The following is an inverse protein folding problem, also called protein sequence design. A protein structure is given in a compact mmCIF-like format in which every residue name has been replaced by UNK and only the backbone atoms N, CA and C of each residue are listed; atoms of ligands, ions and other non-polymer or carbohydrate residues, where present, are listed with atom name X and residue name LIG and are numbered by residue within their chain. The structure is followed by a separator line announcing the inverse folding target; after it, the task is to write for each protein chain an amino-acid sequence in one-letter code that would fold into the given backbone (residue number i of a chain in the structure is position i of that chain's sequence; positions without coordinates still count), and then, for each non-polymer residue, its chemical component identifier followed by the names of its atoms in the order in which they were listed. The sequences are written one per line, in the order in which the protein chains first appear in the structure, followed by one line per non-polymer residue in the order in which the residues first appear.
data_IF_671529652945
#
_entry.id   IF_671529652945
#
_cell.length_a   1.000
_cell.length_b   1.000
_cell.length_c   1.000
_cell.angle_alpha   90.00
_cell.angle_beta   90.00
_cell.angle_gamma   90.00
#
_symmetry.space_group_name_H-M   'P 1'
#
loop_
_entity.id
_entity.type
_entity.pdbx_description
1 polymer ?
#
# COMPACT_ATOMS: atom_id res chain seq x y z
N UNK A 1 20.55 -22.46 8.03
CA UNK A 1 20.53 -21.62 7.58
C UNK A 1 19.40 -20.73 8.03
N UNK A 2 19.26 -19.61 8.47
CA UNK A 2 18.04 -18.97 8.54
C UNK A 2 17.65 -18.82 7.31
N UNK A 3 15.93 -18.98 7.20
CA UNK A 3 15.55 -18.93 6.17
C UNK A 3 14.60 -17.83 6.05
N UNK A 4 15.49 -16.78 4.67
CA UNK A 4 15.07 -15.48 4.56
C UNK A 4 13.67 -15.38 4.92
N UNK A 5 13.81 -13.69 5.48
CA UNK A 5 11.68 -13.75 5.37
C UNK A 5 11.54 -13.48 4.18
N UNK A 6 12.42 -12.62 3.66
CA UNK A 6 11.54 -12.25 2.40
C UNK A 6 12.28 -12.61 1.00
N UNK A 7 11.68 -13.49 0.36
CA UNK A 7 12.51 -13.47 -0.90
C UNK A 7 11.85 -13.81 -2.20
N UNK A 8 12.40 -14.16 -3.50
CA UNK A 8 11.79 -13.98 -4.87
C UNK A 8 12.03 -16.01 -4.62
N UNK A 9 10.80 -16.41 -5.23
CA UNK A 9 10.39 -18.12 -5.24
C UNK A 9 10.53 -18.23 -6.35
N UNK A 10 11.27 -17.66 -7.77
CA UNK A 10 11.01 -18.28 -9.01
C UNK A 10 12.28 -17.53 -10.17
N UNK A 11 12.92 -18.20 -10.80
CA UNK A 11 13.64 -17.26 -11.86
C UNK A 11 12.96 -16.56 -12.85
N UNK A 12 11.58 -16.85 -13.32
CA UNK A 12 10.21 -16.16 -13.17
C UNK A 12 10.42 -14.61 -12.82
N UNK A 13 10.59 -14.82 -11.22
CA UNK A 13 10.58 -13.46 -10.48
C UNK A 13 11.43 -12.82 -11.18
N UNK A 14 12.62 -13.48 -10.42
CA UNK A 14 14.17 -12.27 -10.88
C UNK A 14 14.25 -11.75 -12.21
N UNK A 15 13.40 -12.28 -13.09
CA UNK A 15 13.39 -11.48 -14.21
C UNK A 15 12.54 -10.00 -14.52
N UNK A 16 11.53 -9.93 -13.29
CA UNK A 16 11.03 -8.78 -12.96
C UNK A 16 12.16 -7.54 -12.59
N UNK A 17 12.96 -8.04 -11.59
CA UNK A 17 13.90 -7.18 -10.45
C UNK A 17 14.76 -6.36 -11.75
N UNK A 18 14.84 -7.19 -12.68
CA UNK A 18 15.70 -6.27 -13.73
C UNK A 18 14.78 -5.47 -14.61
N UNK A 19 13.68 -5.64 -14.84
CA UNK A 19 12.51 -4.46 -15.29
C UNK A 19 12.66 -3.60 -14.77
N UNK A 20 12.36 -3.62 -13.52
CA UNK A 20 12.18 -2.53 -12.78
C UNK A 20 12.92 -2.01 -12.45
N UNK A 21 14.67 -2.50 -12.39
CA UNK A 21 15.64 -1.44 -12.27
C UNK A 21 16.27 -0.96 -13.51
N UNK A 22 15.77 -1.27 -14.53
CA UNK A 22 16.41 -0.63 -15.75
C UNK A 22 15.69 0.43 -16.22
N UNK A 23 14.77 1.05 -15.67
CA UNK A 23 13.74 2.09 -15.86
C UNK A 23 13.77 3.32 -14.64
N UNK A 24 14.91 3.09 -14.27
CA UNK A 24 15.00 4.48 -13.45
C UNK A 24 16.14 5.57 -13.63
N UNK A 25 16.01 6.99 -13.84
CA UNK A 25 17.03 8.09 -13.86
C UNK A 25 15.79 8.70 -12.92
N UNK A 26 15.92 8.67 -11.09
CA UNK A 26 15.55 9.33 -10.13
C UNK A 26 16.26 8.81 -8.80
N UNK A 27 16.63 9.66 -8.36
CA UNK A 27 16.68 9.54 -7.00
C UNK A 27 16.11 9.73 -5.74
N UNK A 28 16.00 7.84 -5.36
CA UNK A 28 15.12 7.52 -4.34
C UNK A 28 14.41 5.88 -4.18
N UNK A 29 13.84 5.52 -3.29
CA UNK A 29 13.61 4.41 -3.08
C UNK A 29 12.57 4.07 -4.34
N UNK A 30 11.77 5.04 -4.31
CA UNK A 30 10.17 4.51 -4.97
C UNK A 30 10.64 5.20 -6.82
N UNK A 31 11.25 6.36 -6.56
CA UNK A 31 11.50 6.92 -7.90
C UNK A 31 12.49 5.36 -8.74
N UNK A 32 12.78 4.59 -7.46
CA UNK A 32 13.49 3.21 -8.60
C UNK A 32 12.64 2.07 -8.94
N UNK A 33 11.65 2.29 -8.24
CA UNK A 33 10.31 1.46 -8.39
C UNK A 33 9.43 1.85 -9.84
N UNK A 34 9.78 2.85 -10.35
CA UNK A 34 8.81 3.60 -11.36
C UNK A 34 9.84 2.91 -12.91
N UNK A 35 8.60 2.27 -13.50
CA UNK A 35 8.72 1.92 -15.20
C UNK A 35 9.06 3.13 -16.13
N UNK A 36 9.80 3.71 -16.01
CA UNK A 36 10.15 3.87 -17.17
C UNK A 36 9.96 3.66 -18.55
N UNK A 37 9.21 2.94 -19.13
CA UNK A 37 8.45 2.60 -20.33
C UNK A 37 7.96 4.20 -20.91
N UNK A 38 8.36 4.63 -20.90
CA UNK A 38 8.06 6.18 -21.72
C UNK A 38 7.97 6.20 -23.35
N UNK A 39 6.11 5.47 -23.44
CA UNK A 39 6.23 4.85 -24.58
C UNK A 39 4.46 4.56 -24.84
N UNK A 40 3.81 5.07 -24.83
CA UNK A 40 2.37 4.61 -25.28
C UNK A 40 1.76 3.60 -25.59
N UNK A 41 1.10 2.89 -24.01
CA UNK A 41 -0.25 2.07 -24.49
C UNK A 41 -0.96 2.43 -23.40
N UNK A 42 -2.45 2.49 -23.78
CA UNK A 42 -3.41 1.51 -22.76
C UNK A 42 -3.16 0.21 -22.66
N UNK A 43 -2.64 0.09 -21.69
CA UNK A 43 -2.46 -1.66 -21.71
C UNK A 43 -4.01 -2.19 -21.50
N UNK A 44 -4.79 -2.47 -22.04
CA UNK A 44 -5.89 -3.46 -21.41
C UNK A 44 -5.39 -4.12 -20.71
N UNK A 45 -4.88 -3.98 -19.67
CA UNK A 45 -4.51 -4.66 -18.66
C UNK A 45 -5.52 -4.99 -17.44
N UNK A 46 -5.82 -6.51 -17.19
CA UNK A 46 -7.11 -6.48 -16.62
C UNK A 46 -6.35 -7.54 -15.17
N UNK A 47 -6.38 -6.76 -14.34
CA UNK A 47 -5.90 -7.24 -13.08
C UNK A 47 -7.18 -7.13 -12.29
N UNK A 48 -6.93 -8.59 -11.56
CA UNK A 48 -8.34 -9.24 -11.05
C UNK A 48 -7.51 -10.10 -9.43
N UNK A 49 -8.56 -10.37 -8.43
CA UNK A 49 -8.01 -10.83 -7.71
C UNK A 49 -8.65 -11.80 -7.95
N UNK A 50 -7.59 -13.40 -7.55
CA UNK A 50 -7.88 -14.62 -7.90
C UNK A 50 -8.69 -15.15 -7.33
N UNK A 51 -10.15 -15.34 -8.89
CA UNK A 51 -11.13 -16.21 -9.32
C UNK A 51 -12.03 -16.53 -7.53
N UNK A 52 -12.55 -15.64 -6.94
CA UNK A 52 -13.75 -16.38 -5.94
C UNK A 52 -13.32 -17.03 -5.19
N UNK A 53 -14.61 -17.34 -3.98
CA UNK A 53 -14.80 -17.88 -2.49
C UNK A 53 -14.15 -19.61 -3.19
N UNK A 54 -14.23 -19.91 -4.25
CA UNK A 54 -13.86 -21.39 -4.87
C UNK A 54 -12.45 -21.85 -5.05
N UNK A 55 -11.57 -21.18 -4.77
CA UNK A 55 -10.06 -21.38 -5.42
C UNK A 55 -9.81 -21.94 -3.65
N UNK A 56 -8.66 -23.14 -4.10
CA UNK A 56 -8.23 -23.15 -2.63
C UNK A 56 -6.76 -23.25 -3.26
N UNK A 57 -5.66 -23.31 -2.38
CA UNK A 57 -4.30 -23.32 -2.78
C UNK A 57 -3.25 -24.41 -3.05
N UNK A 58 -4.75 -25.84 -2.78
CA UNK A 58 -4.25 -26.72 -3.71
C UNK A 58 -4.55 -26.88 -4.99
N UNK A 59 -5.06 -26.19 -5.47
CA UNK A 59 -5.56 -26.29 -6.73
C UNK A 59 -4.27 -24.82 -8.02
N UNK A 60 -4.15 -24.16 -6.75
CA UNK A 60 -2.74 -22.93 -7.38
C UNK A 60 -2.12 -23.59 -8.60
N UNK A 61 -1.64 -24.45 -8.45
CA UNK A 61 -0.50 -25.17 -9.13
C UNK A 61 -1.30 -25.74 -10.69
N UNK A 62 -2.72 -26.99 -10.42
CA UNK A 62 -3.11 -26.47 -10.95
C UNK A 62 -4.20 -25.47 -12.23
N UNK A 63 -4.40 -24.28 -11.58
CA UNK A 63 -4.55 -22.96 -12.62
C UNK A 63 -3.52 -22.23 -12.84
N UNK A 64 -2.17 -23.06 -13.10
CA UNK A 64 -1.31 -22.34 -13.53
C UNK A 64 -0.71 -20.82 -12.75
N UNK A 65 -0.88 -21.16 -11.88
CA UNK A 65 -0.35 -19.88 -10.53
C UNK A 65 1.04 -20.76 -10.06
N UNK A 66 1.83 -19.80 -10.58
CA UNK A 66 3.07 -19.82 -9.77
C UNK A 66 3.98 -18.93 -8.56
N UNK A 67 4.58 -19.74 -8.02
CA UNK A 67 4.93 -19.27 -6.69
C UNK A 67 5.95 -17.73 -7.23
N UNK A 68 5.68 -16.62 -6.78
CA UNK A 68 6.19 -15.31 -6.98
C UNK A 68 7.27 -15.02 -6.11
N UNK A 69 7.28 -14.59 -5.07
CA UNK A 69 7.78 -14.63 -3.61
C UNK A 69 7.66 -14.91 -2.34
N UNK A 70 7.80 -14.83 -1.37
CA UNK A 70 7.78 -15.25 0.27
C UNK A 70 7.79 -13.71 0.79
N UNK A 71 6.81 -13.48 1.93
CA UNK A 71 7.05 -12.85 2.85
C UNK A 71 6.44 -13.38 3.92
N UNK A 72 7.10 -13.66 4.58
CA UNK A 72 6.78 -14.29 6.63
C UNK A 72 6.59 -15.64 6.01
N UNK A 73 5.32 -16.11 6.30
CA UNK A 73 4.37 -17.21 6.37
C UNK A 73 3.43 -17.10 4.86
N UNK A 74 3.08 -15.89 4.39
CA UNK A 74 2.78 -15.45 3.14
C UNK A 74 3.14 -15.58 1.63
N UNK A 75 2.87 -16.50 0.98
CA UNK A 75 2.95 -16.84 -0.29
C UNK A 75 2.42 -16.09 -1.48
N UNK A 76 2.97 -14.64 -2.17
CA UNK A 76 2.25 -14.51 -3.76
C UNK A 76 2.36 -14.93 -4.52
N UNK A 77 1.51 -15.32 -5.19
CA UNK A 77 1.05 -16.38 -6.43
C UNK A 77 0.71 -15.52 -7.26
N UNK A 78 1.46 -15.57 -8.64
CA UNK A 78 1.36 -14.85 -10.14
C UNK A 78 0.72 -15.81 -11.20
N UNK A 79 -0.39 -15.74 -11.78
CA UNK A 79 -0.66 -16.02 -13.39
C UNK A 79 -0.66 -15.01 -14.07
N UNK A 80 -0.29 -15.15 -15.26
CA UNK A 80 -0.23 -14.49 -16.25
C UNK A 80 -0.74 -14.95 -18.00
N UNK A 81 -1.63 -14.41 -18.28
CA UNK A 81 -2.20 -15.06 -19.26
C UNK A 81 -3.10 -14.39 -20.33
N UNK A 82 -2.47 -14.40 -21.47
CA UNK A 82 -3.13 -12.99 -23.30
C UNK A 82 -3.49 -11.58 -22.05
N UNK A 83 -2.41 -11.17 -21.59
CA UNK A 83 -2.08 -9.68 -20.76
C UNK A 83 -2.86 -8.98 -19.90
N UNK A 84 -3.65 -10.61 -18.92
CA UNK A 84 -4.43 -10.38 -18.19
C UNK A 84 -3.43 -10.87 -16.70
N UNK A 85 -3.51 -10.13 -15.83
CA UNK A 85 -2.65 -10.94 -14.48
C UNK A 85 -3.48 -10.90 -13.18
N UNK A 86 -3.27 -11.99 -12.91
CA UNK A 86 -4.09 -12.58 -11.40
C UNK A 86 -3.07 -13.00 -10.48
N UNK A 87 -3.46 -12.30 -9.23
CA UNK A 87 -2.88 -12.45 -8.00
C UNK A 87 -3.39 -13.51 -7.26
N UNK A 88 -2.87 -14.30 -6.17
CA UNK A 88 -3.41 -15.36 -5.24
C UNK A 88 -2.50 -14.92 -4.24
N UNK A 89 -2.48 -14.80 -2.25
CA UNK A 89 -2.18 -14.23 -1.77
C UNK A 89 -2.42 -16.12 -0.54
N UNK A 90 -1.26 -16.82 -0.34
CA UNK A 90 -1.68 -17.91 0.49
C UNK A 90 -1.07 -17.59 1.81
N UNK A 91 -1.99 -17.74 3.07
CA UNK A 91 -0.94 -17.57 4.47
C UNK A 91 -1.60 -18.88 5.14
N UNK A 92 -0.99 -19.61 5.80
CA UNK A 92 -1.28 -20.72 6.51
C UNK A 92 -2.06 -21.97 5.85
N UNK A 93 -1.89 -21.86 5.03
CA UNK A 93 -2.78 -22.79 4.41
C UNK A 93 -4.31 -22.71 3.74
N UNK A 94 -4.54 -21.14 3.56
CA UNK A 94 -5.75 -20.43 3.15
C UNK A 94 -5.23 -19.23 2.25
N UNK A 95 -6.26 -18.85 1.04
CA UNK A 95 -6.13 -17.71 0.25
C UNK A 95 -7.05 -16.99 0.96
N UNK A 96 -6.56 -15.58 1.02
CA UNK A 96 -6.86 -14.23 1.02
C UNK A 96 -7.99 -14.23 0.10
N UNK A 97 -8.90 -13.27 0.82
CA UNK A 97 -10.25 -12.74 0.05
C UNK A 97 -9.91 -11.38 -0.61
N UNK A 98 -9.53 -11.52 -1.35
CA UNK A 98 -9.46 -9.89 -2.36
C UNK A 98 -10.59 -9.71 -3.04
N UNK A 99 -11.73 -10.02 -3.18
CA UNK A 99 -12.98 -9.61 -3.83
C UNK A 99 -13.07 -7.69 -3.93
N UNK A 100 -13.40 -7.57 -2.27
CA UNK A 100 -13.18 -6.14 -2.04
C UNK A 100 -12.04 -5.22 -2.65
N UNK A 101 -10.99 -5.69 -3.30
CA UNK A 101 -9.86 -4.81 -3.30
C UNK A 101 -10.37 -4.11 -4.84
N UNK A 102 -10.85 -4.82 -5.64
CA UNK A 102 -11.63 -3.95 -7.12
C UNK A 102 -10.62 -4.54 -7.87
N UNK A 103 -10.62 -3.65 -9.19
CA UNK A 103 -9.94 -4.11 -10.29
C UNK A 103 -8.93 -2.97 -10.56
N UNK A 104 -7.68 -3.02 -11.42
CA UNK A 104 -6.80 -3.08 -12.33
C UNK A 104 -6.21 -1.67 -11.24
N UNK A 105 -6.13 -0.71 -11.40
CA UNK A 105 -5.45 0.67 -10.71
C UNK A 105 -5.91 0.69 -8.95
N UNK A 106 -7.40 0.02 -8.76
CA UNK A 106 -7.52 0.48 -7.16
C UNK A 106 -6.60 -1.13 -6.89
N UNK A 107 -6.87 -2.44 -7.31
CA UNK A 107 -6.14 -3.28 -7.07
C UNK A 107 -4.86 -3.27 -7.01
N UNK A 108 -3.64 -2.74 -7.84
CA UNK A 108 -2.65 -2.53 -7.99
C UNK A 108 -2.21 -1.68 -6.29
N UNK A 109 -2.88 -0.24 -6.00
CA UNK A 109 -2.73 0.32 -5.63
C UNK A 109 -2.88 -0.33 -3.95
N UNK A 110 -3.94 -0.72 -3.70
CA UNK A 110 -4.08 -1.62 -2.54
C UNK A 110 -3.13 -2.72 -2.27
N UNK A 111 -2.49 -3.54 -3.31
CA UNK A 111 -1.73 -4.60 -3.32
C UNK A 111 -0.29 -3.72 -2.68
N UNK A 112 0.20 -3.04 -3.75
CA UNK A 112 1.19 -2.56 -3.20
C UNK A 112 1.70 -1.73 -2.08
N UNK A 113 0.75 -1.30 -1.92
CA UNK A 113 0.40 -0.59 0.18
C UNK A 113 0.60 -1.29 1.02
N UNK A 114 -0.39 -3.00 0.90
CA UNK A 114 -0.56 -3.84 1.68
C UNK A 114 1.05 -4.73 1.44
N UNK A 115 1.65 -4.59 0.52
CA UNK A 115 3.16 -5.61 0.36
C UNK A 115 3.93 -4.47 1.30
N UNK A 116 3.64 -3.55 1.14
CA UNK A 116 4.45 -2.04 2.23
C UNK A 116 4.47 -3.24 3.45
N UNK A 117 3.26 -3.32 4.02
CA UNK A 117 2.95 -3.43 5.36
C UNK A 117 3.58 -4.99 5.88
N UNK A 118 3.14 -5.93 4.57
CA UNK A 118 3.75 -7.44 4.70
C UNK A 118 5.55 -7.16 4.93
N UNK A 119 6.19 -6.41 4.21
CA UNK A 119 7.79 -6.05 4.17
C UNK A 119 8.19 -5.64 5.55
N UNK A 120 7.90 -4.56 5.37
CA UNK A 120 8.12 -3.68 7.13
C UNK A 120 8.22 -3.47 8.38
N UNK A 121 6.78 -4.40 8.11
CA UNK A 121 6.29 -4.62 9.75
C UNK A 121 5.75 -3.45 9.96
N UNK A 122 6.54 -3.25 11.42
CA UNK A 122 6.55 -2.16 12.25
C UNK A 122 7.45 -1.39 11.91
N UNK A 123 8.92 -1.28 11.59
CA UNK A 123 9.63 -0.86 11.30
C UNK A 123 9.72 0.41 10.30
N UNK A 124 8.80 0.37 9.34
CA UNK A 124 8.48 1.00 8.28
C UNK A 124 9.68 0.98 7.13
N UNK A 125 10.50 0.72 7.43
CA UNK A 125 11.64 0.74 6.51
C UNK A 125 11.81 -0.59 5.69
N UNK A 126 12.69 -0.34 4.55
CA UNK A 126 13.19 -1.16 3.33
C UNK A 126 14.05 -1.80 3.40
N UNK A 127 14.74 -2.62 3.55
CA UNK A 127 15.93 -3.48 3.63
C UNK A 127 16.41 -3.90 1.82
N UNK A 128 17.04 -4.47 1.52
CA UNK A 128 17.56 -4.56 -0.21
C UNK A 128 17.03 -5.56 -0.25
N UNK A 129 17.00 -6.72 0.60
CA UNK A 129 16.01 -7.97 0.53
C UNK A 129 14.47 -7.81 -0.41
N UNK A 130 14.01 -6.63 1.21
CA UNK A 130 12.74 -6.29 0.65
C UNK A 130 12.36 -5.63 -0.73
N UNK A 131 12.95 -4.78 -1.04
CA UNK A 131 13.52 -3.83 -1.86
C UNK A 131 13.70 -4.84 -3.30
N UNK A 132 13.76 -5.72 -3.06
CA UNK A 132 14.36 -6.23 -4.57
C UNK A 132 12.86 -7.24 -4.58
N UNK A 133 12.08 -7.67 -3.65
CA UNK A 133 10.66 -8.03 -3.70
C UNK A 133 9.96 -7.54 -4.30
N UNK A 134 9.88 -5.47 -3.96
CA UNK A 134 8.82 -5.05 -4.05
C UNK A 134 9.00 -4.96 -5.46
N UNK A 135 10.66 -4.30 -6.16
CA UNK A 135 11.22 -4.39 -7.47
C UNK A 135 10.09 -5.18 -8.50
N UNK A 136 10.27 -6.56 -7.92
CA UNK A 136 9.71 -7.53 -8.86
C UNK A 136 8.36 -7.39 -9.12
N UNK A 137 7.94 -7.12 -7.77
CA UNK A 137 6.20 -7.22 -7.73
C UNK A 137 5.85 -5.68 -8.49
N UNK A 138 6.67 -4.55 -8.25
CA UNK A 138 6.14 -3.59 -9.12
C UNK A 138 6.19 -3.56 -10.30
N UNK A 139 7.46 -4.51 -11.15
CA UNK A 139 7.70 -4.32 -12.41
C UNK A 139 6.60 -5.76 -12.92
N UNK A 140 6.95 -6.84 -12.46
CA UNK A 140 5.59 -7.91 -12.41
C UNK A 140 4.07 -7.43 -12.84
N UNK A 141 3.01 -6.29 -11.93
CA UNK A 141 1.95 -5.74 -11.92
C UNK A 141 2.20 -4.37 -13.01
N UNK A 142 3.41 -4.38 -13.61
CA UNK A 142 3.55 -3.42 -14.62
C UNK A 142 3.13 -1.57 -14.32
N UNK A 143 3.06 -1.53 -12.89
CA UNK A 143 2.83 -1.01 -12.37
C UNK A 143 3.34 0.79 -12.68
N UNK A 144 2.11 1.74 -13.07
CA UNK A 144 2.49 2.69 -13.32
C UNK A 144 2.82 4.31 -11.77
N UNK A 145 4.01 5.14 -12.97
CA UNK A 145 4.22 5.96 -11.76
C UNK A 145 3.02 6.48 -10.65
N UNK A 146 1.65 6.97 -11.24
CA UNK A 146 0.52 6.76 -10.50
C UNK A 146 -0.11 6.63 -9.22
N UNK A 147 0.04 4.98 -9.27
CA UNK A 147 -0.28 4.10 -8.95
C UNK A 147 0.75 3.64 -7.58
N UNK A 148 1.61 4.12 -7.96
CA UNK A 148 2.73 3.76 -7.24
C UNK A 148 3.20 5.29 -6.11
N UNK A 149 2.49 5.91 -6.73
CA UNK A 149 2.64 7.13 -5.99
C UNK A 149 1.51 7.55 -4.54
N UNK A 150 0.33 6.99 -5.44
CA UNK A 150 -1.23 6.64 -4.53
C UNK A 150 -1.13 5.67 -3.74
N UNK A 151 -0.42 4.75 -4.01
CA UNK A 151 -0.26 3.21 -3.20
C UNK A 151 0.54 3.71 -1.85
N UNK A 152 1.58 4.88 -2.03
CA UNK A 152 2.33 5.82 -0.59
C UNK A 152 1.65 6.22 -0.20
N UNK A 153 0.45 7.23 -0.71
CA UNK A 153 -0.51 8.41 -0.01
C UNK A 153 -1.23 7.10 0.78
N UNK A 154 -1.84 6.02 0.37
CA UNK A 154 -2.56 5.04 1.28
C UNK A 154 -1.95 4.59 2.25
N UNK A 155 -0.44 4.03 2.17
CA UNK A 155 0.17 3.46 3.29
C UNK A 155 0.47 4.60 4.55
N UNK A 156 0.65 5.72 4.19
CA UNK A 156 0.75 7.03 5.21
C UNK A 156 -0.71 7.41 5.26
N UNK A 157 -1.75 7.35 4.77
CA UNK A 157 -3.66 7.44 5.29
C UNK A 157 -3.20 6.53 6.12
N UNK A 158 -3.40 5.19 5.91
CA UNK A 158 -3.90 4.07 7.19
C UNK A 158 -3.07 4.18 8.47
N UNK A 159 -2.03 4.62 8.18
CA UNK A 159 -1.11 4.79 9.46
C UNK A 159 -1.81 6.31 10.09
N UNK A 160 -2.06 7.43 9.55
CA UNK A 160 -2.13 8.54 9.97
C UNK A 160 -3.78 8.49 10.42
N UNK A 161 -4.90 7.48 9.88
CA UNK A 161 -5.83 7.19 10.57
C UNK A 161 -5.78 6.29 11.16
N UNK A 162 -4.83 5.40 11.69
CA UNK A 162 -4.75 4.89 13.40
C UNK A 162 -4.59 5.59 14.47
N UNK A 163 -3.27 6.65 14.14
CA UNK A 163 -3.27 7.58 15.38
C UNK A 163 -3.31 8.69 15.32
N UNK A 164 -5.17 9.23 14.46
CA UNK A 164 -6.03 10.08 14.93
C UNK A 164 -7.22 8.99 15.69
N UNK A 165 -7.20 7.89 15.90
CA UNK A 165 -8.35 7.24 16.20
C UNK A 165 -8.88 7.30 17.55
N UNK A 166 -7.53 7.55 18.39
CA UNK A 166 -8.14 7.92 19.66
C UNK A 166 -7.98 9.46 20.04
N UNK A 167 -8.01 9.93 19.28
CA UNK A 167 -8.65 11.52 19.03
C UNK A 167 -7.05 12.53 19.95
N UNK A 168 -5.92 11.28 20.07
CA UNK A 168 -4.89 12.37 20.49
C UNK A 168 -3.77 12.11 19.80
N UNK A 169 -2.83 13.04 19.73
CA UNK A 169 -2.07 12.77 18.94
C UNK A 169 -0.57 13.52 19.66
N UNK A 170 0.13 11.92 20.26
CA UNK A 170 1.26 12.07 21.17
C UNK A 170 2.78 12.48 20.33
N UNK A 171 3.47 13.12 21.39
CA UNK A 171 4.74 13.14 20.73
C UNK A 171 5.40 12.19 19.98
N UNK A 172 5.55 11.19 20.34
CA UNK A 172 5.64 9.30 19.49
C UNK A 172 4.99 9.09 18.35
N UNK A 173 3.82 9.69 18.38
CA UNK A 173 2.71 9.16 17.17
C UNK A 173 3.48 9.93 15.85
N UNK A 174 3.54 11.57 16.52
CA UNK A 174 3.78 12.81 15.62
C UNK A 174 5.51 12.33 15.10
N UNK A 175 6.27 12.07 15.87
CA UNK A 175 7.57 11.36 15.55
C UNK A 175 7.70 9.85 14.45
N UNK A 176 7.20 9.29 14.77
CA UNK A 176 6.22 8.16 14.05
C UNK A 176 5.96 8.67 12.43
N UNK A 177 5.04 9.40 12.38
CA UNK A 177 4.31 10.22 11.39
C UNK A 177 5.52 10.65 10.37
N UNK A 178 6.52 11.35 10.88
CA UNK A 178 7.01 12.33 10.66
C UNK A 178 8.72 11.58 10.60
N UNK A 179 8.90 10.16 10.48
CA UNK A 179 9.86 8.70 10.15
C UNK A 179 9.38 8.25 9.03
N UNK A 180 8.11 7.78 9.00
CA UNK A 180 7.09 7.46 7.90
C UNK A 180 7.44 7.81 6.48
N UNK A 181 6.38 9.25 7.04
CA UNK A 181 6.74 10.26 5.95
C UNK A 181 7.87 10.48 4.80
N UNK A 182 9.22 10.47 6.04
CA UNK A 182 10.60 9.93 4.84
C UNK A 182 10.96 8.94 4.18
N UNK A 183 10.24 7.95 4.99
CA UNK A 183 10.71 6.31 4.33
C UNK A 183 10.17 6.14 2.62
N UNK A 184 8.45 6.74 2.96
CA UNK A 184 7.66 7.05 1.81
C UNK A 184 7.94 8.00 0.82
N UNK A 185 9.04 8.44 1.10
CA UNK A 185 9.39 9.86 0.29
C UNK A 185 8.08 11.09 -0.06
N UNK A 186 7.19 11.22 1.03
CA UNK A 186 6.61 11.54 0.24
C UNK A 186 6.48 13.43 0.76
N UNK A 187 6.04 13.97 -0.24
CA UNK A 187 5.81 16.04 -0.53
C UNK A 187 5.16 16.11 0.37
N UNK A 188 5.78 17.64 0.62
CA UNK A 188 4.83 18.66 1.93
C UNK A 188 3.49 19.11 1.46
N UNK A 189 2.93 19.03 0.24
CA UNK A 189 1.69 19.29 -0.04
C UNK A 189 0.60 18.03 0.17
N UNK A 190 0.93 16.41 -0.56
CA UNK A 190 0.16 15.60 -0.44
C UNK A 190 0.06 15.21 0.70
N UNK A 191 1.33 15.60 1.80
CA UNK A 191 1.09 15.00 3.20
C UNK A 191 0.19 16.21 3.86
N UNK A 192 0.28 17.61 3.63
CA UNK A 192 -0.90 18.34 4.36
C UNK A 192 -2.11 18.16 3.40
N UNK A 193 -2.67 18.06 2.42
CA UNK A 193 -3.54 17.62 2.21
C UNK A 193 -4.42 15.99 2.53
N UNK A 194 -3.79 15.39 3.31
CA UNK A 194 -4.08 14.31 4.22
C UNK A 194 -4.19 14.64 5.14
N UNK A 195 -3.75 15.19 5.70
CA UNK A 195 -3.88 15.90 7.13
C UNK A 195 -5.10 17.24 6.98
N UNK A 196 -5.54 17.56 6.21
CA UNK A 196 -6.89 18.25 6.53
C UNK A 196 -7.51 17.15 6.21
N UNK A 197 -7.58 16.68 5.21
CA UNK A 197 -8.40 15.67 4.81
C UNK A 197 -8.90 14.42 6.38
N UNK A 198 -8.08 14.12 7.05
CA UNK A 198 -8.18 13.19 7.93
C UNK A 198 -9.21 14.12 8.97
N UNK A 199 -8.45 15.04 9.37
CA UNK A 199 -9.03 16.36 10.59
C UNK A 199 -10.47 16.45 9.86
N UNK A 200 -10.89 16.74 8.52
CA UNK A 200 -12.57 17.19 8.24
C UNK A 200 -13.19 15.80 7.95
N UNK A 201 -12.23 14.56 7.81
CA UNK A 201 -12.97 13.22 8.05
C UNK A 201 -13.77 12.88 9.56
N UNK A 202 -12.92 13.02 10.40
CA UNK A 202 -13.00 12.99 11.99
C UNK A 202 -14.46 13.92 12.44
N UNK A 203 -13.98 15.14 11.98
CA UNK A 203 -15.21 16.71 11.73
C UNK A 203 -16.61 16.20 11.36
N UNK A 204 -16.48 15.52 10.49
CA UNK A 204 -17.67 14.49 9.72
C UNK A 204 -18.39 13.60 10.60
N UNK A 205 -18.10 12.68 11.10
CA UNK A 205 -18.12 11.79 11.98
C UNK A 205 -18.60 12.23 13.36
N UNK A 206 -17.71 13.11 14.30
CA UNK A 206 -18.58 13.63 15.11
C UNK A 206 -19.52 14.69 15.46
N UNK A 207 -19.99 15.37 13.88
CA UNK A 207 -21.37 15.70 13.83
C UNK A 207 -22.10 14.43 13.41
N UNK A 208 -21.80 13.41 12.98
CA UNK A 208 -22.94 12.37 12.63
C UNK A 208 -23.83 11.86 14.10
N UNK A 209 -22.59 12.21 15.10
CA UNK A 209 -22.85 10.99 16.16
C UNK A 209 -23.30 11.87 17.18
N UNK A 210 -23.34 13.27 17.15
CA UNK A 210 -23.89 14.74 18.26
C UNK A 210 -25.21 14.48 18.25
N UNK A 211 -25.54 15.17 19.55
CA UNK A 211 -26.99 14.62 19.58
C UNK A 211 -28.28 15.72 18.95
N UNK A 212 -27.65 16.56 18.26
CA UNK A 212 -28.21 17.25 17.38
C UNK A 212 -28.09 17.00 15.90
N UNK A 213 -26.99 16.07 15.33
CA UNK A 213 -26.23 15.69 14.48
C UNK A 213 -25.65 16.98 13.41
N UNK A 214 -25.64 18.31 13.97
CA UNK A 214 -25.16 19.32 13.35
C UNK A 214 -23.72 19.66 13.61
N UNK A 215 -23.43 19.50 14.94
CA UNK A 215 -22.11 20.26 15.31
C UNK A 215 -21.20 19.02 16.70
N UNK A 216 -20.17 18.99 16.68
CA UNK A 216 -19.80 17.48 17.87
C UNK A 216 -19.82 18.64 19.14
N UNK A 217 -19.81 18.13 20.34
CA UNK A 217 -19.67 18.78 21.72
C UNK A 217 -18.34 19.28 21.24
N UNK A 218 -18.50 20.08 22.28
CA UNK A 218 -17.47 20.97 22.98
C UNK A 218 -15.98 20.59 22.89
N UNK A 219 -15.48 19.13 23.91
CA UNK A 219 -14.42 18.10 24.38
C UNK A 219 -14.08 17.76 22.55
N UNK A 220 -15.06 17.62 22.05
CA UNK A 220 -14.48 16.68 20.43
C UNK A 220 -13.91 17.83 19.73
N UNK A 221 -15.16 18.39 20.01
CA UNK A 221 -14.01 19.83 18.57
C UNK A 221 -12.82 20.36 18.94
N UNK A 222 -12.30 20.85 20.57
CA UNK A 222 -11.23 21.04 21.08
C UNK A 222 -10.12 19.55 20.43
N UNK A 223 -10.81 18.78 20.63
CA UNK A 223 -9.95 17.50 20.52
C UNK A 223 -9.31 17.68 18.94
N UNK A 224 -10.34 17.87 17.99
CA UNK A 224 -10.19 17.96 16.54
C UNK A 224 -8.94 18.99 16.59
N UNK A 225 -9.33 20.26 17.23
CA UNK A 225 -8.40 21.39 16.82
C UNK A 225 -7.06 21.01 17.41
N UNK A 226 -7.01 20.48 18.36
CA UNK A 226 -5.56 20.07 19.11
C UNK A 226 -4.68 18.96 18.08
N UNK A 227 -5.61 17.76 17.69
CA UNK A 227 -4.86 17.54 16.53
C UNK A 227 -4.45 18.05 14.82
N UNK A 228 -5.71 18.74 14.31
CA UNK A 228 -5.31 19.89 13.57
C UNK A 228 -3.76 20.30 13.60
N UNK A 229 -3.76 20.96 15.04
CA UNK A 229 -2.29 21.79 15.06
C UNK A 229 -1.28 20.93 15.13
N UNK A 230 -1.52 19.52 15.89
CA UNK A 230 -0.34 18.48 15.93
C UNK A 230 0.10 18.23 14.47
N UNK A 231 -0.83 17.94 13.82
CA UNK A 231 -0.49 17.81 12.53
C UNK A 231 -0.32 19.15 11.21
N UNK A 232 0.03 20.15 11.97
CA UNK A 232 0.03 21.68 11.26
C UNK A 232 -0.36 21.99 9.99
N UNK A 233 -1.90 21.71 10.44
CA UNK A 233 -3.20 22.09 9.40
C UNK A 233 -3.57 22.55 9.90
N UNK A 234 -4.45 23.63 9.35
CA UNK A 234 -5.40 24.96 9.83
C UNK A 234 -6.59 24.30 8.82
N UNK A 235 -7.47 24.16 9.40
CA UNK A 235 -9.16 23.37 8.68
C UNK A 235 -10.20 24.62 9.09
N UNK A 236 -11.15 25.10 8.29
CA UNK A 236 -12.40 25.81 8.41
C UNK A 236 -13.32 24.20 8.80
N UNK A 237 -13.92 24.77 9.43
CA UNK A 237 -15.36 23.62 10.00
C UNK A 237 -16.17 24.37 9.64
#
# INVERSE_FOLDING_TARGET
MLESRVMLLSDYAQNYVEKGRKAAEKKGFWGLMINSVAGKQKLERKLTAGIGDELQPADLAAENFAPFCKIDDRTIHIKKHDGETWVAIEEDGELWDLADWGEDYCFVTRLLAEVYFMVTRDDFHIDEDEKTVFQALTGCLEATDKEVSDARNLVYWTLLDNVVEDEVITDEEHETLARIRKELELDDTDVKDLHKKIIKDYYEIACKFSDDGQQPDFDQLENIKEMATRLGVTVTF
#
